data_IF_079641168380
#
_entry.id   IF_079641168380
#
_cell.length_a   1.000
_cell.length_b   1.000
_cell.length_c   1.000
_cell.angle_alpha   90.00
_cell.angle_beta   90.00
_cell.angle_gamma   90.00
#
_symmetry.space_group_name_H-M   'P 1'
#
loop_
_entity.id
_entity.type
_entity.pdbx_description
1 polymer ?
#
# COMPACT_ATOMS: atom_id res chain seq x y z
N UNK A 1 13.13 11.80 13.96
CA UNK A 1 14.02 10.83 14.28
C UNK A 1 12.68 9.47 14.13
N UNK A 2 12.69 8.90 13.20
CA UNK A 2 12.41 8.02 12.80
C UNK A 2 12.80 6.75 13.62
N UNK A 3 12.43 5.83 14.59
CA UNK A 3 13.09 4.89 14.74
C UNK A 3 13.32 3.65 13.64
N UNK A 4 14.63 3.27 14.02
CA UNK A 4 14.35 1.87 13.28
C UNK A 4 15.91 2.00 11.84
N UNK A 5 16.34 3.19 11.42
CA UNK A 5 17.61 2.91 11.09
C UNK A 5 18.83 3.03 11.64
N UNK A 6 19.06 2.67 13.16
CA UNK A 6 20.30 2.22 14.07
C UNK A 6 20.49 0.73 14.06
N UNK A 7 19.79 -0.01 13.91
CA UNK A 7 20.10 -1.16 13.40
C UNK A 7 20.72 -2.34 12.02
N UNK A 8 20.53 -3.11 11.64
CA UNK A 8 20.80 -3.92 10.46
C UNK A 8 19.98 -3.97 9.72
N UNK A 9 20.28 -2.61 8.85
CA UNK A 9 19.55 -2.21 7.49
C UNK A 9 20.06 -3.21 6.49
N UNK A 10 18.42 -3.50 5.79
CA UNK A 10 19.00 -3.83 4.60
C UNK A 10 17.97 -3.33 3.25
N UNK A 11 19.00 -3.37 2.32
CA UNK A 11 18.20 -2.22 1.50
C UNK A 11 16.99 -3.17 0.66
N UNK A 12 15.63 -2.59 0.59
CA UNK A 12 14.30 -3.26 0.26
C UNK A 12 14.33 -1.82 -1.41
N UNK A 13 13.39 -2.36 -1.77
CA UNK A 13 12.63 -1.95 -2.67
C UNK A 13 11.57 -1.54 -3.30
N UNK A 14 11.07 -1.26 -2.21
CA UNK A 14 9.53 -0.69 -1.80
C UNK A 14 9.35 -0.55 -0.52
N UNK A 15 7.92 -0.13 -0.27
CA UNK A 15 7.18 0.12 0.83
C UNK A 15 6.05 0.77 0.57
N UNK A 16 4.91 -0.31 1.05
CA UNK A 16 3.58 -0.75 1.02
C UNK A 16 2.94 -0.65 2.34
N UNK A 17 1.95 0.51 2.66
CA UNK A 17 0.48 0.65 3.26
C UNK A 17 -0.63 0.43 2.84
N UNK A 18 -1.65 -0.29 3.02
CA UNK A 18 -3.49 -0.19 2.59
C UNK A 18 -4.03 -0.31 3.95
N UNK A 19 -4.63 0.72 4.14
CA UNK A 19 -5.26 1.03 5.56
C UNK A 19 -6.68 1.24 5.37
N UNK A 20 -7.90 0.39 5.27
CA UNK A 20 -9.29 0.50 4.92
C UNK A 20 -10.18 0.54 6.28
N UNK A 21 -10.57 1.27 6.61
CA UNK A 21 -12.00 1.88 7.74
C UNK A 21 -13.29 1.44 6.92
N UNK A 22 -13.94 0.73 7.09
CA UNK A 22 -15.54 0.46 6.32
C UNK A 22 -16.83 0.15 7.42
N UNK A 23 -17.62 0.72 7.52
CA UNK A 23 -18.81 0.48 7.77
C UNK A 23 -20.26 0.45 6.94
N UNK A 24 -20.82 0.08 7.24
CA UNK A 24 -22.43 -0.82 6.24
C UNK A 24 -22.90 -1.37 6.22
N UNK A 25 -24.20 -1.42 5.59
CA UNK A 25 -24.71 -2.69 5.81
C UNK A 25 -25.08 -3.71 4.79
N UNK A 26 -25.73 -4.63 4.98
CA UNK A 26 -25.86 -5.46 3.64
C UNK A 26 -27.55 -5.85 3.82
N UNK A 27 -28.05 -5.75 2.79
CA UNK A 27 -29.40 -6.42 2.43
C UNK A 27 -29.82 -7.35 1.54
N UNK A 28 -29.87 -8.37 1.86
CA UNK A 28 -30.43 -9.32 1.01
C UNK A 28 -28.82 -9.76 0.02
N UNK A 29 -28.57 -9.63 -1.28
CA UNK A 29 -27.30 -9.67 -2.11
C UNK A 29 -26.57 -8.53 -1.81
N UNK A 30 -27.26 -7.30 -1.62
CA UNK A 30 -26.45 -6.45 -1.79
C UNK A 30 -26.11 -5.40 -0.41
N UNK A 31 -24.74 -5.08 -0.52
CA UNK A 31 -24.33 -4.21 0.83
C UNK A 31 -23.65 -3.00 -0.03
N UNK A 32 -23.98 -1.84 0.81
CA UNK A 32 -23.53 -0.75 1.10
C UNK A 32 -22.52 -0.13 1.94
N UNK A 33 -21.27 0.36 1.72
CA UNK A 33 -20.35 1.14 2.95
C UNK A 33 -19.72 2.35 2.60
N UNK A 34 -19.72 2.81 3.66
CA UNK A 34 -18.96 3.67 3.73
C UNK A 34 -17.12 3.75 3.96
N UNK A 35 -16.16 3.94 3.30
CA UNK A 35 -15.10 2.92 3.19
C UNK A 35 -14.54 4.68 3.53
N UNK A 36 -13.11 4.64 4.58
CA UNK A 36 -11.97 5.28 4.37
C UNK A 36 -10.71 4.82 4.02
N UNK A 37 -9.94 5.35 3.03
CA UNK A 37 -8.63 4.56 3.03
C UNK A 37 -7.21 5.42 2.77
N UNK A 38 -6.54 4.84 3.66
CA UNK A 38 -5.01 5.66 3.24
C UNK A 38 -4.56 4.77 2.59
N UNK A 39 -3.84 4.87 1.05
CA UNK A 39 -3.09 3.99 0.96
C UNK A 39 -1.57 4.90 0.28
N UNK A 40 -0.48 4.05 0.59
CA UNK A 40 0.95 4.38 0.57
C UNK A 40 1.81 3.14 -0.47
N UNK A 41 2.16 3.85 -1.25
CA UNK A 41 3.21 2.87 -2.35
C UNK A 41 4.53 3.79 -2.87
N UNK A 42 5.47 3.09 -2.35
CA UNK A 42 6.90 3.66 -3.03
C UNK A 42 6.98 2.13 -3.50
N UNK A 43 7.84 2.72 -4.58
CA UNK A 43 8.77 1.61 -5.20
C UNK A 43 10.53 2.34 -5.32
N UNK A 44 11.32 1.54 -5.35
CA UNK A 44 12.79 2.21 -5.24
C UNK A 44 14.07 1.18 -5.41
N UNK A 45 14.84 1.69 -6.42
CA UNK A 45 15.87 0.61 -6.22
C UNK A 45 16.94 0.81 -4.85
N UNK A 46 17.79 0.05 -4.63
CA UNK A 46 18.95 -0.56 -3.25
C UNK A 46 19.71 0.40 -3.14
N UNK A 47 19.66 0.97 -4.34
CA UNK A 47 20.80 2.54 -4.11
C UNK A 47 20.14 3.63 -3.37
N UNK A 48 19.09 3.95 -3.66
CA UNK A 48 18.11 5.00 -2.95
C UNK A 48 17.70 4.82 -1.84
N UNK A 49 17.70 3.65 -1.61
CA UNK A 49 16.99 3.05 0.15
C UNK A 49 18.65 3.59 1.02
N UNK A 50 19.38 3.20 0.50
CA UNK A 50 20.81 3.12 1.03
C UNK A 50 21.37 4.76 1.04
N UNK A 51 20.85 5.51 -0.05
CA UNK A 51 21.32 7.02 0.11
C UNK A 51 20.48 8.05 1.34
N UNK A 52 19.05 7.22 1.03
CA UNK A 52 18.59 7.85 2.45
C UNK A 52 18.69 7.47 3.35
N UNK A 53 19.31 6.18 3.97
CA UNK A 53 20.13 5.52 5.44
C UNK A 53 20.90 6.52 5.24
N UNK A 54 22.10 6.65 4.37
CA UNK A 54 22.96 7.57 4.63
C UNK A 54 22.85 8.86 4.93
N UNK A 55 22.01 9.97 3.96
CA UNK A 55 21.39 11.20 4.68
C UNK A 55 20.73 11.15 5.88
N UNK A 56 19.96 10.00 6.22
CA UNK A 56 19.05 10.06 7.48
C UNK A 56 20.24 9.94 8.77
N UNK A 57 21.29 9.28 8.96
CA UNK A 57 22.14 9.04 9.82
C UNK A 57 23.51 10.18 9.61
N UNK A 58 23.64 10.81 8.56
CA UNK A 58 24.16 11.37 8.31
C UNK A 58 25.62 11.12 7.78
N UNK A 59 25.76 9.67 7.18
CA UNK A 59 26.96 9.22 6.63
C UNK A 59 27.18 9.45 5.60
N UNK A 60 28.96 9.20 5.48
CA UNK A 60 29.33 9.69 3.93
C UNK A 60 29.22 8.73 3.25
N UNK A 61 28.65 9.17 2.01
CA UNK A 61 28.26 8.55 0.78
C UNK A 61 29.70 7.00 0.24
N UNK A 62 29.23 5.46 0.74
CA UNK A 62 29.92 5.06 0.45
C UNK A 62 30.74 4.82 -1.24
N UNK A 63 29.60 5.08 -2.06
CA UNK A 63 30.07 4.78 -3.40
C UNK A 63 28.91 5.88 -4.31
N UNK A 64 29.27 5.46 -5.73
CA UNK A 64 28.23 6.26 -6.42
C UNK A 64 26.92 5.37 -6.54
N UNK A 65 25.75 6.27 -7.03
CA UNK A 65 24.62 5.38 -6.98
C UNK A 65 23.90 6.21 -8.13
N UNK A 66 22.44 5.05 -8.58
CA UNK A 66 21.54 5.84 -9.18
C UNK A 66 20.28 5.50 -8.71
N UNK A 67 19.39 6.88 -8.45
CA UNK A 67 18.41 7.15 -7.39
C UNK A 67 17.28 7.10 -8.50
N UNK A 68 16.74 5.92 -8.02
CA UNK A 68 15.11 5.76 -9.10
C UNK A 68 13.90 5.93 -7.64
N UNK A 69 12.98 6.54 -7.40
CA UNK A 69 11.96 6.42 -6.45
C UNK A 69 10.63 6.95 -7.06
N UNK A 70 9.59 6.32 -7.46
CA UNK A 70 8.13 6.33 -7.23
C UNK A 70 7.56 6.56 -5.80
N UNK A 71 6.43 7.41 -5.96
CA UNK A 71 5.39 7.65 -5.25
C UNK A 71 4.09 7.41 -5.97
N UNK A 72 3.14 6.71 -4.78
CA UNK A 72 1.80 7.10 -4.65
C UNK A 72 1.26 7.03 -3.86
N UNK A 73 0.47 8.04 -3.33
CA UNK A 73 0.38 8.49 -2.00
C UNK A 73 -1.44 8.66 -1.79
N UNK A 74 -2.35 8.14 -1.75
CA UNK A 74 -3.76 8.88 -1.34
C UNK A 74 -4.22 8.56 -0.19
N UNK A 75 -5.05 9.67 0.78
CA UNK A 75 -6.11 9.83 1.38
C UNK A 75 -7.47 9.72 1.11
N UNK A 76 -8.63 9.05 1.15
CA UNK A 76 -10.06 8.93 0.25
C UNK A 76 -11.04 8.72 1.04
N UNK A 77 -12.34 8.80 1.18
CA UNK A 77 -13.46 8.56 1.59
C UNK A 77 -14.50 8.83 0.61
N UNK A 78 -15.12 7.40 0.81
CA UNK A 78 -16.01 7.07 -0.50
C UNK A 78 -17.23 6.29 -0.07
N UNK A 79 -18.09 6.33 -1.04
CA UNK A 79 -19.01 5.57 -1.37
C UNK A 79 -18.53 3.64 -1.93
N UNK A 80 -19.36 2.64 -1.41
CA UNK A 80 -18.69 1.27 -2.00
C UNK A 80 -20.08 0.31 -2.05
N UNK A 81 -20.33 0.00 -3.48
CA UNK A 81 -22.00 -0.64 -3.55
C UNK A 81 -21.39 -2.49 -4.22
N UNK A 82 -21.57 -3.43 -3.41
CA UNK A 82 -21.25 -4.72 -3.63
C UNK A 82 -22.15 -5.50 -3.98
N UNK A 83 -22.23 -6.82 -4.99
CA UNK A 83 -23.32 -7.22 -5.12
C UNK A 83 -22.84 -9.06 -5.00
N UNK A 84 -23.91 -9.83 -3.95
CA UNK A 84 -23.35 -11.28 -4.61
C UNK A 84 -24.11 -12.00 -5.18
N UNK A 85 -23.94 -13.02 -6.30
CA UNK A 85 -24.22 -13.53 -7.36
C UNK A 85 -23.62 -15.48 -6.55
N UNK A 86 -25.30 -15.23 -6.53
CA UNK A 86 -24.93 -16.99 -5.93
C UNK A 86 -25.01 -18.05 -6.99
N UNK A 87 -24.31 -18.77 -7.75
CA UNK A 87 -24.18 -19.75 -8.44
C UNK A 87 -24.02 -21.20 -7.99
N UNK A 88 -24.51 -22.43 -8.25
CA UNK A 88 -24.72 -23.24 -8.11
C UNK A 88 -23.47 -24.19 -6.85
N UNK A 89 -21.75 -23.60 -7.39
CA UNK A 89 -20.94 -24.10 -6.44
C UNK A 89 -20.10 -22.49 -7.01
N UNK A 90 -20.23 -21.41 -7.00
CA UNK A 90 -19.59 -20.76 -7.02
C UNK A 90 -20.81 -19.00 -6.99
N UNK A 91 -19.89 -18.34 -5.54
CA UNK A 91 -20.70 -17.08 -5.52
C UNK A 91 -20.03 -16.24 -6.15
N UNK A 92 -20.03 -14.93 -6.65
CA UNK A 92 -19.44 -14.26 -7.11
C UNK A 92 -19.80 -12.63 -6.57
N UNK A 93 -18.63 -11.88 -6.04
CA UNK A 93 -19.14 -10.79 -5.48
C UNK A 93 -18.32 -9.10 -6.11
N UNK A 94 -18.97 -8.98 -7.43
CA UNK A 94 -17.87 -7.51 -7.77
C UNK A 94 -18.54 -6.56 -6.49
N UNK A 95 -17.25 -5.17 -6.96
CA UNK A 95 -17.47 -4.29 -6.10
C UNK A 95 -17.04 -2.87 -6.29
N UNK A 96 -18.34 -1.82 -6.38
CA UNK A 96 -17.88 -0.47 -7.41
C UNK A 96 -17.00 0.41 -5.87
N UNK A 97 -16.32 1.24 -6.32
CA UNK A 97 -16.24 2.82 -4.78
C UNK A 97 -16.06 3.50 -5.63
N UNK A 98 -16.63 4.48 -5.17
CA UNK A 98 -16.43 5.93 -5.61
C UNK A 98 -15.75 6.76 -4.45
N UNK A 99 -15.12 7.42 -4.58
CA UNK A 99 -13.87 8.21 -3.59
C UNK A 99 -14.30 9.90 -3.92
N UNK A 100 -13.68 10.31 -2.80
CA UNK A 100 -13.43 11.69 -2.58
C UNK A 100 -12.02 11.75 -2.14
N UNK A 101 -11.08 12.31 -2.96
CA UNK A 101 -9.47 12.31 -2.40
C UNK A 101 -9.16 13.84 -2.08
N UNK A 102 -8.82 13.56 -0.58
CA UNK A 102 -8.60 14.81 0.20
C UNK A 102 -7.13 15.15 0.22
N UNK A 103 -6.42 14.33 -0.04
CA UNK A 103 -5.12 14.59 0.35
C UNK A 103 -4.12 13.17 -0.77
N UNK A 104 -3.17 13.63 -1.39
CA UNK A 104 -2.62 12.94 -2.36
C UNK A 104 -1.58 13.15 -2.64
N UNK A 105 -0.43 12.82 -3.39
CA UNK A 105 0.94 12.73 -3.53
C UNK A 105 1.52 11.76 -4.84
N UNK A 106 1.79 12.09 -6.00
CA UNK A 106 2.15 11.20 -6.92
C UNK A 106 3.22 11.41 -7.48
N UNK A 107 4.39 10.56 -7.70
CA UNK A 107 5.08 11.48 -8.40
C UNK A 107 6.42 10.14 -8.43
N UNK A 108 7.72 10.77 -9.46
CA UNK A 108 8.87 10.14 -9.60
C UNK A 108 9.72 10.89 -8.98
N UNK A 109 11.35 10.33 -8.76
CA UNK A 109 12.20 11.09 -8.61
C UNK A 109 13.41 10.38 -9.22
N UNK A 110 14.23 10.50 -10.25
CA UNK A 110 15.79 9.68 -10.97
C UNK A 110 16.58 10.68 -10.67
N UNK A 111 17.75 10.01 -10.67
CA UNK A 111 18.81 11.37 -10.19
C UNK A 111 20.07 9.91 -10.04
N UNK A 112 21.11 10.72 -9.74
CA UNK A 112 22.30 10.32 -8.89
C UNK A 112 23.16 11.29 -7.99
N UNK A 113 23.65 9.79 -7.07
CA UNK A 113 24.54 10.48 -5.64
C UNK A 113 25.88 10.35 -6.28
N UNK A 114 26.74 10.79 -5.65
CA UNK A 114 28.57 10.63 -5.79
C UNK A 114 29.08 9.65 -4.45
N UNK A 115 29.81 9.26 -4.42
CA UNK A 115 30.47 9.24 -2.90
C UNK A 115 31.29 10.17 -2.46
N UNK A 116 31.36 9.86 -0.75
CA UNK A 116 31.96 10.91 -0.10
C UNK A 116 30.74 11.83 0.42
N UNK A 117 30.20 12.91 -0.55
CA UNK A 117 28.91 13.79 0.65
C UNK A 117 27.97 13.20 -0.28
N UNK A 118 27.20 12.61 1.22
CA UNK A 118 26.06 12.31 0.65
C UNK A 118 24.88 13.26 0.05
N UNK A 119 25.34 14.83 0.56
CA UNK A 119 25.13 15.84 0.13
C UNK A 119 25.25 16.38 -1.87
N UNK A 120 26.15 15.31 -2.24
CA UNK A 120 26.30 15.41 -3.80
C UNK A 120 25.70 14.76 -4.57
N UNK A 121 24.10 15.05 -4.91
CA UNK A 121 23.11 14.54 -5.42
C UNK A 121 22.36 15.51 -6.31
N UNK A 122 22.35 14.73 -7.72
CA UNK A 122 21.86 15.40 -8.44
C UNK A 122 20.45 14.69 -9.10
N UNK A 123 19.01 14.76 -8.99
CA UNK A 123 17.66 14.37 -10.04
C UNK A 123 16.96 15.24 -10.47
N UNK A 124 16.10 14.90 -11.20
CA UNK A 124 14.92 15.06 -11.63
C UNK A 124 13.75 14.68 -10.82
N UNK A 125 12.97 15.40 -10.86
CA UNK A 125 12.08 15.61 -9.37
C UNK A 125 10.49 15.81 -10.61
N UNK A 126 9.58 14.99 -10.19
CA UNK A 126 8.63 15.26 -11.22
C UNK A 126 7.20 14.31 -10.32
N UNK A 127 6.57 15.44 -9.67
CA UNK A 127 5.30 15.06 -8.72
C UNK A 127 4.49 16.19 -8.62
N UNK A 128 2.92 15.35 -8.63
CA UNK A 128 1.49 16.20 -8.42
C UNK A 128 1.17 15.88 -6.93
N UNK A 129 0.69 16.90 -6.50
CA UNK A 129 0.45 16.92 -4.91
C UNK A 129 -0.29 17.61 -4.33
N UNK A 130 -1.50 17.73 -3.23
CA UNK A 130 -2.23 18.51 -2.22
C UNK A 130 -0.90 19.23 -1.21
N UNK A 131 -0.28 18.65 -1.09
CA UNK A 131 0.95 19.67 -0.20
C UNK A 131 2.24 19.03 -0.58
N UNK A 132 2.93 19.58 -0.69
CA UNK A 132 4.50 19.73 -0.94
C UNK A 132 5.05 19.36 0.59
N UNK A 133 5.50 18.31 0.43
CA UNK A 133 6.19 17.70 1.38
C UNK A 133 7.60 18.23 1.33
N UNK A 134 8.22 18.27 0.27
CA UNK A 134 9.84 18.85 0.08
C UNK A 134 9.96 20.12 0.82
N UNK A 135 8.93 21.35 0.70
CA UNK A 135 8.37 22.37 0.81
C UNK A 135 8.09 22.89 2.27
N UNK A 136 7.39 21.95 2.51
CA UNK A 136 6.40 21.64 3.86
C UNK A 136 5.65 22.54 3.70
N UNK A 137 4.96 22.83 2.57
CA UNK A 137 3.43 24.25 1.91
C UNK A 137 2.49 23.16 1.46
N UNK A 138 1.50 23.75 1.81
CA UNK A 138 -0.05 22.76 1.47
C UNK A 138 -0.60 23.69 0.12
N UNK A 139 -0.33 23.65 -1.09
CA UNK A 139 -0.90 24.12 -2.27
C UNK A 139 -2.78 24.20 -1.95
N UNK A 140 -3.08 25.36 -2.66
CA UNK A 140 -4.56 25.46 -2.79
C UNK A 140 -5.02 24.92 -3.91
N UNK A 141 -5.29 23.63 -3.60
CA UNK A 141 -5.53 23.02 -4.49
C UNK A 141 -7.06 22.40 -4.55
N UNK A 142 -8.00 22.09 -5.32
CA UNK A 142 -9.38 21.22 -5.38
C UNK A 142 -9.38 19.61 -4.95
N UNK A 143 -9.85 19.14 -4.53
CA UNK A 143 -10.09 17.92 -4.30
C UNK A 143 -10.40 17.11 -5.22
N UNK A 144 -9.77 15.98 -5.00
CA UNK A 144 -9.84 15.08 -6.30
C UNK A 144 -10.74 13.89 -6.23
N UNK A 145 -10.98 13.16 -7.70
CA UNK A 145 -12.03 12.16 -7.52
C UNK A 145 -11.43 10.64 -7.34
N UNK A 146 -12.08 9.26 -7.25
CA UNK A 146 -11.49 8.01 -8.01
C UNK A 146 -12.80 7.21 -7.74
N UNK A 147 -12.67 6.01 -8.95
CA UNK A 147 -13.58 5.04 -9.04
C UNK A 147 -12.38 3.76 -8.61
N UNK A 148 -12.54 2.56 -8.25
CA UNK A 148 -12.58 1.37 -7.92
C UNK A 148 -13.00 0.31 -8.29
N UNK A 149 -13.13 -0.91 -8.88
CA UNK A 149 -13.65 -2.26 -9.05
C UNK A 149 -13.03 -2.87 -8.10
N UNK A 150 -13.57 -3.43 -7.45
CA UNK A 150 -12.95 -5.03 -6.55
C UNK A 150 -14.08 -6.11 -7.38
N UNK A 151 -13.29 -7.37 -7.24
CA UNK A 151 -14.50 -8.74 -7.67
C UNK A 151 -13.76 -9.92 -6.93
N UNK A 152 -14.42 -10.78 -6.37
CA UNK A 152 -14.18 -12.03 -5.20
C UNK A 152 -14.82 -12.85 -5.78
N UNK A 153 -14.29 -14.04 -5.50
CA UNK A 153 -15.06 -15.55 -6.24
C UNK A 153 -14.94 -16.50 -4.63
N UNK A 154 -15.92 -16.51 -4.33
CA UNK A 154 -15.87 -18.11 -2.91
C UNK A 154 -16.74 -19.38 -3.74
N UNK A 155 -15.90 -20.53 -3.50
CA UNK A 155 -16.62 -21.80 -3.86
C UNK A 155 -16.14 -22.78 -3.04
N UNK A 156 -17.37 -23.54 -2.33
CA UNK A 156 -16.92 -24.59 -1.89
C UNK A 156 -17.22 -26.26 -2.42
N UNK A 157 -15.81 -26.49 -2.94
CA UNK A 157 -15.68 -27.62 -3.69
C UNK A 157 -15.75 -29.32 -2.54
N UNK A 158 -16.22 -29.92 -3.45
CA UNK A 158 -16.81 -31.34 -2.57
C UNK A 158 -16.97 -31.17 -1.16
N UNK A 159 -17.79 -30.51 -0.81
CA UNK A 159 -17.84 -30.11 0.70
C UNK A 159 -16.61 -30.05 1.68
N UNK A 160 -15.75 -29.90 1.45
CA UNK A 160 -14.35 -29.75 1.65
C UNK A 160 -13.28 -29.23 1.69
N UNK A 161 -13.16 -28.40 0.30
CA UNK A 161 -12.35 -27.03 -0.06
C UNK A 161 -12.95 -25.95 -0.37
N UNK A 162 -12.71 -24.96 0.74
CA UNK A 162 -12.90 -23.40 0.75
C UNK A 162 -12.17 -22.85 -0.70
N UNK A 163 -12.19 -23.03 -1.88
CA UNK A 163 -11.61 -21.97 -2.47
C UNK A 163 -12.11 -20.34 -2.30
N UNK A 164 -10.72 -19.28 -2.08
CA UNK A 164 -11.44 -17.69 -2.17
C UNK A 164 -10.77 -17.69 -3.32
N UNK A 165 -10.69 -16.55 -4.40
CA UNK A 165 -10.05 -15.51 -5.14
C UNK A 165 -10.24 -14.41 -4.75
N UNK A 166 -9.53 -12.90 -4.72
CA UNK A 166 -10.24 -11.62 -4.62
C UNK A 166 -9.15 -11.04 -5.38
N UNK A 167 -9.12 -10.03 -6.30
CA UNK A 167 -8.84 -8.73 -6.87
C UNK A 167 -9.64 -7.47 -6.53
N UNK A 168 -8.87 -6.79 -5.80
CA UNK A 168 -8.88 -5.30 -5.45
C UNK A 168 -8.03 -4.07 -6.54
N UNK A 169 -9.16 -3.63 -6.43
CA UNK A 169 -8.04 -2.30 -7.88
C UNK A 169 -7.82 -3.03 -9.01
N UNK A 170 -8.61 -3.97 -9.31
CA UNK A 170 -8.48 -4.55 -10.87
C UNK A 170 -8.65 -3.50 -12.03
N UNK A 171 -9.34 -2.35 -11.54
CA UNK A 171 -9.40 -1.64 -12.33
C UNK A 171 -9.52 0.04 -11.81
N UNK A 172 -9.08 0.57 -11.54
CA UNK A 172 -9.07 2.58 -10.77
C UNK A 172 -8.79 2.91 -11.82
N UNK A 173 -9.33 4.37 -11.10
CA UNK A 173 -9.04 5.90 -11.76
C UNK A 173 -8.91 7.02 -11.04
N UNK A 174 -7.82 7.50 -10.40
CA UNK A 174 -7.71 8.40 -9.94
C UNK A 174 -7.66 9.80 -10.43
N UNK A 175 -9.02 11.36 -10.31
CA UNK A 175 -8.82 12.21 -11.47
C UNK A 175 -8.65 12.80 -9.97
N UNK A 176 -7.73 14.24 -10.59
CA UNK A 176 -7.63 15.23 -9.86
C UNK A 176 -7.52 16.84 -11.05
N UNK A 177 -8.80 17.83 -11.10
CA UNK A 177 -8.74 18.83 -12.14
C UNK A 177 -7.93 19.92 -11.57
N UNK A 178 -7.52 20.04 -10.70
CA UNK A 178 -6.43 21.05 -10.23
C UNK A 178 -5.62 20.77 -9.21
N UNK A 179 -4.53 19.53 -10.22
CA UNK A 179 -3.30 19.15 -8.76
C UNK A 179 -2.44 19.84 -9.30
N UNK A 180 -1.40 20.92 -7.95
CA UNK A 180 0.11 21.39 -7.84
C UNK A 180 0.42 20.03 -8.12
N UNK A 181 1.55 20.55 -9.29
CA UNK A 181 3.03 20.33 -9.49
C UNK A 181 3.96 20.67 -9.38
N UNK A 182 5.06 20.27 -9.42
CA UNK A 182 6.85 20.33 -9.53
C UNK A 182 7.03 19.95 -10.23
N UNK A 183 7.63 20.01 -11.27
CA UNK A 183 8.80 19.66 -12.20
C UNK A 183 9.75 20.43 -12.25
N UNK A 184 11.44 19.27 -12.19
CA UNK A 184 12.59 20.42 -11.77
C UNK A 184 13.85 18.81 -11.59
N UNK A 185 14.59 19.68 -12.06
CA UNK A 185 16.14 19.46 -11.27
C UNK A 185 16.80 20.12 -10.48
N UNK A 186 17.06 18.96 -9.24
CA UNK A 186 17.79 19.68 -8.24
C UNK A 186 19.29 19.06 -8.03
N UNK A 187 20.00 20.01 -8.07
CA UNK A 187 21.58 19.39 -7.70
C UNK A 187 21.77 20.22 -6.15
N UNK A 188 22.07 19.22 -5.01
CA UNK A 188 22.49 19.60 -4.55
C UNK A 188 24.17 19.28 -3.99
N UNK A 189 24.88 19.98 -3.48
CA UNK A 189 26.16 20.40 -3.87
C UNK A 189 26.89 20.14 -5.04
N UNK A 190 27.17 21.17 -5.96
CA UNK A 190 27.40 20.95 -7.55
C UNK A 190 28.90 20.64 -7.75
N UNK A 191 29.44 19.10 -7.63
CA UNK A 191 30.55 18.52 -7.68
C UNK A 191 30.42 17.23 -8.22
N UNK A 192 30.44 16.92 -9.34
CA UNK A 192 30.68 15.61 -10.01
C UNK A 192 29.83 14.36 -10.88
N UNK A 193 28.56 14.42 -10.45
CA UNK A 193 27.10 13.96 -11.67
C UNK A 193 25.73 14.85 -11.93
N UNK A 194 25.91 15.49 -12.41
CA UNK A 194 24.72 16.85 -13.13
C UNK A 194 23.53 15.66 -13.69
N UNK A 195 23.07 14.92 -13.15
CA UNK A 195 21.53 14.51 -14.34
C UNK A 195 20.71 15.23 -15.07
N UNK A 196 20.85 16.47 -14.66
CA UNK A 196 20.03 17.82 -15.15
C UNK A 196 21.29 19.11 -15.16
N UNK A 197 20.75 19.70 -15.99
CA UNK A 197 20.81 21.30 -15.91
C UNK A 197 19.80 22.39 -14.98
N UNK A 198 20.65 22.99 -14.10
CA UNK A 198 19.96 23.97 -13.26
C UNK A 198 20.78 25.01 -13.61
N UNK A 199 19.82 26.66 -13.49
CA UNK A 199 20.62 27.38 -12.84
C UNK A 199 21.31 28.06 -11.54
N UNK A 200 21.26 26.58 -10.71
CA UNK A 200 21.82 26.98 -9.68
C UNK A 200 21.61 25.77 -8.56
N UNK A 201 21.45 25.95 -7.37
CA UNK A 201 20.97 24.98 -6.75
C UNK A 201 19.89 23.71 -6.51
N UNK A 202 18.34 24.46 -7.59
CA UNK A 202 17.25 23.94 -7.96
C UNK A 202 17.05 24.51 -9.38
N UNK A 203 16.04 23.96 -10.37
CA UNK A 203 15.38 24.83 -10.96
C UNK A 203 14.60 23.93 -11.67
N UNK A 204 13.15 24.29 -11.71
CA UNK A 204 11.73 24.04 -12.59
C UNK A 204 10.87 24.69 -12.47
N UNK A 205 9.82 24.33 -12.49
CA UNK A 205 8.57 24.61 -13.29
C UNK A 205 7.83 24.51 -11.96
N UNK A 206 6.77 25.03 -11.46
CA UNK A 206 5.52 24.51 -10.62
C UNK A 206 3.96 25.28 -11.10
N UNK A 207 3.01 24.49 -10.83
CA UNK A 207 2.15 25.40 -11.12
C UNK A 207 0.61 24.23 -11.22
N UNK A 208 -0.45 24.54 -11.41
CA UNK A 208 -1.69 23.48 -11.25
C UNK A 208 -1.82 23.12 -12.69
N UNK A 209 -2.31 21.74 -12.65
CA UNK A 209 -2.94 20.69 -13.95
C UNK A 209 -4.07 19.93 -13.30
N UNK A 210 -4.75 19.47 -14.41
CA UNK A 210 -5.43 17.75 -14.46
C UNK A 210 -4.24 16.77 -14.67
N UNK A 211 -4.91 15.88 -13.37
CA UNK A 211 -3.52 14.89 -13.31
C UNK A 211 -4.67 13.16 -13.04
N UNK A 212 -4.49 12.83 -13.73
CA UNK A 212 -5.01 11.47 -13.93
C UNK A 212 -4.28 10.10 -13.79
N UNK A 213 -4.39 9.56 -12.97
CA UNK A 213 -3.24 8.09 -12.44
C UNK A 213 -4.06 6.63 -12.09
N UNK A 214 -3.38 6.17 -11.88
CA UNK A 214 -4.05 4.47 -11.28
C UNK A 214 -2.91 3.91 -9.73
N UNK A 215 -3.69 3.07 -9.27
CA UNK A 215 -2.63 2.16 -8.39
C UNK A 215 -2.72 0.94 -8.68
N UNK A 216 -1.35 -0.44 -8.45
CA UNK A 216 -1.59 -1.24 -8.66
C UNK A 216 -2.66 -1.94 -7.98
N UNK A 217 -2.54 -3.14 -8.47
CA UNK A 217 -4.17 -4.33 -8.12
C UNK A 217 -3.67 -5.30 -7.31
N UNK A 218 -4.65 -5.54 -6.48
CA UNK A 218 -3.98 -7.14 -5.48
C UNK A 218 -4.53 -8.01 -5.76
N UNK A 219 -3.84 -9.21 -5.20
CA UNK A 219 -4.67 -10.29 -5.29
C UNK A 219 -4.75 -11.02 -3.56
N UNK A 220 -5.68 -11.77 -3.85
CA UNK A 220 -6.06 -12.78 -2.49
C UNK A 220 -6.59 -13.95 -2.31
N UNK A 221 -5.49 -14.80 -2.94
CA UNK A 221 -6.44 -16.31 -3.62
C UNK A 221 -5.99 -17.12 -2.45
N UNK A 222 -7.02 -18.28 -2.16
CA UNK A 222 -6.48 -19.26 -0.78
C UNK A 222 -7.53 -20.49 -1.43
N UNK A 223 -6.87 -21.82 -0.31
CA UNK A 223 -7.70 -23.15 -0.41
C UNK A 223 -7.68 -23.39 1.57
N UNK A 224 -8.98 -23.65 1.62
CA UNK A 224 -8.86 -23.70 2.67
C UNK A 224 -9.54 -25.37 2.93
N UNK A 225 -8.42 -26.52 3.92
CA UNK A 225 -9.25 -27.40 4.18
C UNK A 225 -10.04 -27.59 5.28
N UNK A 226 -11.78 -27.52 5.00
CA UNK A 226 -12.61 -27.45 6.02
C UNK A 226 -12.28 -28.95 7.08
N UNK A 227 -11.96 -29.71 7.02
CA UNK A 227 -11.95 -31.23 7.58
C UNK A 227 -10.68 -31.14 8.35
N UNK A 228 -9.50 -30.96 7.83
CA UNK A 228 -8.29 -30.38 8.27
C UNK A 228 -8.34 -29.10 8.97
N UNK A 229 -9.17 -28.18 9.05
CA UNK A 229 -9.27 -26.90 9.46
C UNK A 229 -7.73 -26.12 8.92
N UNK A 230 -7.28 -26.06 8.07
CA UNK A 230 -5.93 -26.09 7.20
C UNK A 230 -5.98 -25.03 5.98
N UNK A 231 -5.68 -23.78 5.64
CA UNK A 231 -5.49 -22.74 4.51
C UNK A 231 -4.07 -22.68 4.48
N UNK A 232 -4.16 -22.31 3.41
CA UNK A 232 -2.92 -21.97 2.34
C UNK A 232 -3.46 -20.66 1.18
N UNK A 233 -3.02 -19.12 1.65
CA UNK A 233 -2.92 -18.47 0.70
C UNK A 233 -1.98 -17.22 -0.22
N UNK A 234 -2.05 -16.81 -0.83
CA UNK A 234 -0.83 -15.76 -1.65
C UNK A 234 -1.68 -14.82 -1.79
N UNK A 235 -0.93 -13.61 -1.06
CA UNK A 235 -1.26 -12.46 -1.61
C UNK A 235 -0.24 -11.56 -2.27
N UNK A 236 -0.64 -10.75 -3.16
CA UNK A 236 0.20 -9.81 -4.07
C UNK A 236 -0.19 -8.61 -4.07
N UNK A 237 0.83 -7.58 -4.25
CA UNK A 237 -0.04 -6.37 -4.25
C UNK A 237 1.45 -5.85 -5.37
N UNK A 238 1.61 -5.58 -6.23
CA UNK A 238 2.84 -5.48 -6.88
C UNK A 238 3.94 -6.13 -6.58
N UNK A 239 4.90 -5.35 -6.33
CA UNK A 239 6.23 -6.25 -5.62
C UNK A 239 6.07 -6.67 -4.77
N UNK A 240 5.22 -6.83 -3.56
CA UNK A 240 5.10 -7.53 -2.41
C UNK A 240 4.20 -8.63 -2.71
N UNK A 241 4.64 -9.71 -1.57
CA UNK A 241 4.70 -11.25 -2.37
C UNK A 241 4.32 -12.11 -0.75
N UNK A 242 3.51 -12.93 -0.41
CA UNK A 242 3.16 -13.39 0.49
C UNK A 242 2.63 -14.92 0.33
N UNK A 243 3.53 -15.55 0.69
CA UNK A 243 2.63 -17.07 1.21
C UNK A 243 2.33 -17.26 2.40
N UNK A 244 1.38 -18.27 3.17
CA UNK A 244 0.75 -18.31 4.26
C UNK A 244 0.55 -19.35 4.17
N UNK A 245 0.78 -20.16 5.18
CA UNK A 245 0.05 -21.40 6.16
C UNK A 245 -0.54 -21.09 7.37
N UNK A 246 -2.04 -21.43 7.50
CA UNK A 246 -3.03 -21.07 8.52
C UNK A 246 -3.47 -22.33 9.32
N UNK A 247 -3.39 -22.60 10.13
CA UNK A 247 -4.11 -23.95 11.13
C UNK A 247 -4.89 -23.37 12.08
N UNK A 248 -6.25 -24.17 11.74
CA UNK A 248 -7.32 -23.43 12.79
C UNK A 248 -7.57 -24.51 14.02
N UNK A 249 -8.23 -23.92 15.13
CA UNK A 249 -8.78 -24.97 16.18
C UNK A 249 -10.28 -24.51 16.28
N UNK A 250 -11.48 -25.01 16.00
CA UNK A 250 -12.56 -24.29 16.48
C UNK A 250 -12.88 -24.98 18.38
N UNK A 251 -13.31 -23.83 18.86
CA UNK A 251 -13.59 -23.96 19.91
C UNK A 251 -15.39 -22.90 20.28
N UNK A 252 -15.54 -23.72 21.76
CA UNK A 252 -17.36 -23.43 21.80
C UNK A 252 -17.46 -21.37 21.51
N UNK A 253 -16.24 -20.56 21.95
CA UNK A 253 -16.43 -19.78 21.77
C UNK A 253 -16.46 -18.58 19.96
N UNK A 254 -15.70 -19.73 19.38
CA UNK A 254 -15.57 -19.29 17.81
C UNK A 254 -13.90 -20.38 17.49
N UNK A 255 -13.24 -20.08 16.20
CA UNK A 255 -12.51 -20.18 15.81
C UNK A 255 -11.47 -19.27 16.04
N UNK A 256 -10.11 -20.38 16.82
CA UNK A 256 -8.86 -19.18 16.94
C UNK A 256 -7.50 -20.44 16.12
N UNK A 257 -7.05 -19.55 16.03
CA UNK A 257 -5.83 -19.92 14.97
C UNK A 257 -4.31 -19.46 14.58
N UNK A 258 -3.25 -19.89 14.05
CA UNK A 258 -2.17 -19.32 13.87
C UNK A 258 -1.99 -19.30 12.22
N UNK A 259 -0.80 -18.87 11.91
CA UNK A 259 -0.14 -18.65 10.75
C UNK A 259 1.16 -18.37 10.78
N UNK A 260 1.34 -18.95 9.28
CA UNK A 260 2.98 -18.40 9.26
C UNK A 260 3.21 -18.56 7.86
N UNK A 261 4.32 -16.80 7.77
CA UNK A 261 4.19 -16.59 6.37
C UNK A 261 5.68 -16.44 5.84
N UNK A 262 5.79 -16.58 4.45
CA UNK A 262 7.08 -16.52 3.96
C UNK A 262 7.71 -15.23 4.09
N UNK A 263 7.10 -13.82 4.82
CA UNK A 263 7.98 -12.81 4.76
C UNK A 263 8.48 -12.92 6.11
N UNK A 264 8.65 -14.11 7.18
CA UNK A 264 8.99 -14.26 8.54
C UNK A 264 7.97 -14.12 8.99
N UNK A 265 6.78 -13.97 9.13
CA UNK A 265 6.00 -13.00 10.20
C UNK A 265 4.68 -14.13 11.10
N UNK A 266 4.61 -14.38 11.95
CA UNK A 266 3.94 -14.80 12.35
C UNK A 266 2.19 -14.11 12.90
N UNK A 267 1.35 -14.99 12.58
CA UNK A 267 -0.07 -14.74 12.52
C UNK A 267 -0.54 -15.15 13.69
N UNK A 268 -1.42 -14.42 14.55
CA UNK A 268 -2.92 -15.09 15.24
C UNK A 268 -3.84 -14.57 15.00
N UNK A 269 -5.43 -15.44 14.55
CA UNK A 269 -6.26 -14.99 14.33
C UNK A 269 -7.95 -15.60 15.05
N UNK A 270 -8.50 -15.10 15.16
CA UNK A 270 -9.64 -15.00 15.80
C UNK A 270 -10.67 -14.96 15.12
N UNK A 271 -12.14 -15.81 14.77
CA UNK A 271 -13.49 -15.54 14.33
C UNK A 271 -14.40 -16.37 15.13
N UNK A 272 -15.10 -15.03 15.38
CA UNK A 272 -16.85 -15.92 15.86
C UNK A 272 -17.46 -15.68 14.80
N UNK A 273 -19.27 -15.69 15.39
CA UNK A 273 -20.19 -15.32 14.70
C UNK A 273 -20.46 -13.76 14.44
N UNK A 274 -19.47 -12.87 15.31
CA UNK A 274 -20.29 -11.76 15.48
C UNK A 274 -18.61 -10.42 15.46
N UNK A 275 -17.55 -11.30 15.64
CA UNK A 275 -15.92 -11.07 15.83
C UNK A 275 -15.03 -11.48 14.38
N UNK A 276 -14.16 -10.80 14.38
CA UNK A 276 -13.12 -11.05 13.46
C UNK A 276 -11.85 -10.14 14.01
N UNK A 277 -10.76 -11.35 14.59
CA UNK A 277 -9.37 -10.39 14.57
C UNK A 277 -8.37 -11.31 14.03
N UNK A 278 -7.38 -10.42 13.54
CA UNK A 278 -6.19 -10.80 13.09
C UNK A 278 -4.93 -10.03 12.98
N UNK A 279 -4.13 -10.62 13.72
CA UNK A 279 -2.67 -9.82 14.06
C UNK A 279 -1.33 -10.55 13.48
N UNK A 280 -1.02 -9.97 12.13
CA UNK A 280 0.27 -10.63 12.06
C UNK A 280 1.52 -9.94 12.06
N UNK A 281 2.33 -10.07 12.47
CA UNK A 281 3.39 -9.45 12.53
C UNK A 281 5.14 -9.90 12.67
N UNK A 282 6.62 -9.57 12.02
CA UNK A 282 7.45 -9.78 11.53
C UNK A 282 8.34 -9.72 13.08
N UNK A 283 7.87 -8.85 14.30
CA UNK A 283 8.23 -8.78 15.20
C UNK A 283 7.07 -8.18 16.50
N UNK A 284 7.52 -8.66 17.53
CA UNK A 284 6.31 -8.78 18.82
C UNK A 284 6.03 -7.47 19.52
N UNK A 285 7.26 -6.63 19.10
CA UNK A 285 7.08 -5.02 19.16
C UNK A 285 7.18 -4.23 18.34
N UNK A 286 5.30 -3.87 18.30
CA UNK A 286 4.98 -3.11 17.51
C UNK A 286 5.64 -2.11 16.60
N UNK A 287 6.75 -1.00 17.76
CA UNK A 287 7.70 -0.43 17.08
C UNK A 287 8.80 -0.75 16.26
N UNK A 288 9.43 -1.80 16.63
CA UNK A 288 10.18 -2.31 15.58
C UNK A 288 9.94 -3.41 14.36
N UNK A 289 8.32 -3.76 14.49
CA UNK A 289 8.24 -4.44 13.14
C UNK A 289 8.21 -3.96 11.51
N UNK A 290 8.44 -4.90 10.90
CA UNK A 290 8.99 -4.10 9.36
C UNK A 290 7.46 -4.50 8.75
N UNK A 291 7.15 -5.31 8.76
CA UNK A 291 5.71 -6.01 8.04
C UNK A 291 4.69 -6.28 9.46
N UNK A 292 3.62 -5.47 9.49
CA UNK A 292 2.40 -5.24 10.09
C UNK A 292 1.13 -5.82 9.45
N UNK A 293 0.25 -6.85 9.78
CA UNK A 293 -1.31 -6.36 8.79
C UNK A 293 -2.08 -6.60 10.09
N UNK A 294 -2.94 -5.84 10.09
CA UNK A 294 -4.27 -5.59 11.22
C UNK A 294 -5.55 -6.11 10.86
N UNK A 295 -6.13 -6.99 10.97
CA UNK A 295 -7.94 -7.03 10.89
C UNK A 295 -8.62 -7.18 11.90
N UNK A 296 -9.90 -6.27 11.46
CA UNK A 296 -10.81 -5.99 13.04
C UNK A 296 -11.66 -6.02 12.48
N UNK A 297 -12.93 -7.14 12.62
CA UNK A 297 -14.37 -6.94 11.69
C UNK A 297 -16.01 -7.14 13.03
N UNK A 298 -16.58 -6.58 13.16
CA UNK A 298 -17.49 -6.41 14.00
C UNK A 298 -18.74 -7.13 12.87
N UNK A 299 -19.70 -7.94 12.96
CA UNK A 299 -21.03 -8.08 12.37
C UNK A 299 -22.19 -7.97 13.24
N UNK A 300 -22.93 -7.79 13.19
CA UNK A 300 -24.38 -7.27 14.20
C UNK A 300 -25.51 -8.00 12.79
N UNK A 301 -25.85 -9.24 13.24
CA UNK A 301 -27.14 -9.95 12.63
C UNK A 301 -28.31 -9.42 13.54
N UNK A 302 -29.42 -8.57 12.51
CA UNK A 302 -30.65 -8.65 13.15
C UNK A 302 -31.64 -9.36 12.27
#
# INVERSE_FOLDING_TARGET
MTTGWDGDFQPGTYAYADARFRFGMRYQSWQLERETRWYYYLTFNRDTSEFYRELELGLPGAKDRQLDLEVKGLQARGLRLSHRFELPALSITPALAYYHVGHFQFGSLRGASVAGDPLTASAVLDYHFDQDKILEYPADVSDGSGISMDISFSSLLKERWQLDVAFSDLWNRWQFDDAAFTTGCINLSGGGQAVCNSSGAASGRSGQSSYVTDIPWSLNTGVYDTSWLLGLRYFQHDRYQRFSLAKDWTTPLGDMGMSLHSTNQVGVHWRSGWHQLEIVSDDVRPAYARDIQLRLGLTLGW
#
